data_IF_817447921855
#
_entry.id   IF_817447921855
#
_cell.length_a   1.000
_cell.length_b   1.000
_cell.length_c   1.000
_cell.angle_alpha   90.00
_cell.angle_beta   90.00
_cell.angle_gamma   90.00
#
_symmetry.space_group_name_H-M   'P 1'
#
loop_
_entity.id
_entity.type
_entity.pdbx_description
1 polymer ?
#
# COMPACT_ATOMS: atom_id res chain seq x y z
N UNK A 1 27.89 21.28 0.00
CA UNK A 1 28.49 20.28 1.14
C UNK A 1 27.19 19.17 1.38
N UNK A 2 27.64 17.91 1.32
CA UNK A 2 27.00 17.09 1.00
C UNK A 2 26.32 16.59 2.31
N UNK A 3 25.23 17.03 2.55
CA UNK A 3 24.30 16.08 3.84
C UNK A 3 24.59 15.09 4.13
N UNK A 4 24.37 14.72 5.18
CA UNK A 4 24.64 13.38 5.51
C UNK A 4 23.65 12.59 5.40
N UNK A 5 24.22 11.53 4.73
CA UNK A 5 22.73 10.22 4.56
C UNK A 5 22.25 9.92 5.30
N UNK A 6 20.57 10.25 4.74
CA UNK A 6 19.55 9.78 6.01
C UNK A 6 19.44 8.56 5.92
N UNK A 7 19.83 7.63 6.87
CA UNK A 7 19.04 6.33 6.46
C UNK A 7 17.76 5.75 7.33
N UNK A 8 17.37 5.57 6.61
CA UNK A 8 15.97 5.15 7.27
C UNK A 8 15.99 3.68 8.00
N UNK A 9 15.76 4.38 9.15
CA UNK A 9 15.20 2.89 10.51
C UNK A 9 13.97 2.63 10.90
N UNK A 10 13.65 1.32 10.27
CA UNK A 10 12.31 0.85 11.13
C UNK A 10 11.61 1.59 10.03
N UNK A 11 11.63 2.46 9.18
CA UNK A 11 10.52 3.07 8.11
C UNK A 11 9.88 2.22 6.84
N UNK A 12 8.87 1.71 6.83
CA UNK A 12 8.00 1.23 6.07
C UNK A 12 7.30 2.24 5.06
N UNK A 13 7.09 3.13 5.59
CA UNK A 13 6.11 4.02 4.22
C UNK A 13 7.54 4.45 3.46
N UNK A 14 7.15 4.61 2.05
CA UNK A 14 7.68 5.17 0.76
C UNK A 14 7.71 6.49 0.32
N UNK A 15 6.59 6.89 0.65
CA UNK A 15 6.00 8.07 0.93
C UNK A 15 6.62 9.25 1.49
N UNK A 16 6.66 8.56 2.47
CA UNK A 16 7.87 9.77 3.79
C UNK A 16 9.22 9.42 3.18
N UNK A 17 9.76 8.25 2.65
CA UNK A 17 11.34 7.74 2.80
C UNK A 17 11.44 8.64 1.42
N UNK A 18 11.13 9.07 0.28
CA UNK A 18 11.30 9.80 -0.96
C UNK A 18 11.23 11.23 -0.35
N UNK A 19 9.70 11.40 0.69
CA UNK A 19 9.47 13.01 0.57
C UNK A 19 10.47 13.88 1.53
N UNK A 20 11.07 12.82 2.43
CA UNK A 20 11.61 13.26 3.24
C UNK A 20 13.18 12.94 3.34
N UNK A 21 13.74 12.47 1.94
CA UNK A 21 15.17 12.68 1.45
C UNK A 21 15.68 11.59 2.13
N UNK A 22 15.36 10.54 2.74
CA UNK A 22 15.74 9.07 2.67
C UNK A 22 16.77 8.12 2.01
N UNK A 23 17.80 7.94 2.57
CA UNK A 23 18.17 7.05 1.36
C UNK A 23 17.40 5.95 0.84
N UNK A 24 17.13 5.79 -0.40
CA UNK A 24 16.54 4.70 -0.49
C UNK A 24 17.06 3.85 -1.83
N UNK A 25 17.19 2.86 -1.63
CA UNK A 25 17.71 1.52 -2.90
C UNK A 25 16.51 1.74 -4.01
N UNK A 26 16.64 1.87 -5.08
CA UNK A 26 15.59 2.01 -6.18
C UNK A 26 15.29 0.46 -6.74
N UNK A 27 14.26 -0.14 -6.75
CA UNK A 27 14.05 -1.70 -6.93
C UNK A 27 12.66 -1.47 -8.14
N UNK A 28 12.34 -0.23 -7.84
CA UNK A 28 11.12 -0.32 -8.81
C UNK A 28 11.21 -0.74 -10.35
N UNK A 29 12.02 -0.60 -11.11
CA UNK A 29 12.26 -1.53 -12.08
C UNK A 29 11.42 -2.94 -12.53
N UNK A 30 11.18 -3.84 -10.90
CA UNK A 30 10.76 -5.28 -10.70
C UNK A 30 9.17 -5.04 -10.58
N UNK A 31 8.55 -3.78 -10.82
CA UNK A 31 6.81 -3.27 -10.84
C UNK A 31 6.72 -4.14 -12.19
N UNK A 32 7.36 -4.10 -13.04
CA UNK A 32 7.46 -4.60 -14.64
C UNK A 32 7.21 -6.04 -14.77
N UNK A 33 8.39 -6.55 -13.79
CA UNK A 33 8.49 -7.84 -13.89
C UNK A 33 7.27 -8.03 -13.45
N UNK A 34 6.68 -7.75 -11.91
CA UNK A 34 5.65 -8.20 -11.27
C UNK A 34 4.33 -8.77 -12.00
N UNK A 35 4.09 -7.58 -12.53
CA UNK A 35 3.00 -7.17 -13.65
C UNK A 35 2.96 -8.81 -14.81
N UNK A 36 3.94 -8.83 -15.14
CA UNK A 36 4.02 -10.54 -16.36
C UNK A 36 3.82 -11.68 -15.19
N UNK A 37 4.34 -12.17 -13.95
CA UNK A 37 3.93 -12.96 -12.99
C UNK A 37 3.16 -13.70 -12.96
N UNK A 38 1.87 -12.66 -12.88
CA UNK A 38 0.63 -13.12 -12.51
C UNK A 38 -0.27 -12.18 -11.75
N UNK A 39 -1.66 -12.26 -12.02
CA UNK A 39 -2.55 -11.46 -10.84
C UNK A 39 -2.51 -12.03 -9.51
N UNK A 40 -1.75 -12.65 -9.06
CA UNK A 40 -1.73 -13.03 -7.27
C UNK A 40 -0.23 -13.55 -7.20
N UNK A 41 0.57 -12.86 -6.36
CA UNK A 41 1.63 -12.93 -6.17
C UNK A 41 1.77 -13.06 -4.60
N UNK A 42 2.36 -13.88 -4.26
CA UNK A 42 2.92 -14.36 -2.98
C UNK A 42 4.37 -14.16 -2.43
N UNK A 43 4.58 -12.97 -1.53
CA UNK A 43 5.72 -12.72 -1.22
C UNK A 43 6.77 -13.47 0.15
N UNK A 44 7.05 -14.46 -0.32
CA UNK A 44 7.56 -15.75 0.68
C UNK A 44 8.63 -15.55 1.17
N UNK A 45 9.09 -15.09 2.74
CA UNK A 45 10.57 -15.17 3.05
C UNK A 45 11.53 -14.23 2.40
N UNK A 46 13.13 -13.76 3.24
CA UNK A 46 12.88 -13.99 4.38
C UNK A 46 12.53 -12.71 5.18
N UNK A 47 12.40 -12.69 6.40
CA UNK A 47 12.02 -11.52 7.33
C UNK A 47 12.74 -10.63 7.48
N UNK A 48 12.52 -8.98 7.28
CA UNK A 48 12.80 -7.87 7.26
C UNK A 48 13.33 -7.64 6.00
N UNK A 49 12.83 -8.21 4.74
CA UNK A 49 13.23 -8.06 3.19
C UNK A 49 12.60 -6.61 2.98
N UNK A 50 12.52 -6.12 3.37
CA UNK A 50 11.30 -4.93 3.07
C UNK A 50 10.11 -5.12 2.47
N UNK A 51 9.43 -6.20 2.78
CA UNK A 51 8.59 -6.24 2.09
C UNK A 51 7.28 -5.57 2.39
N UNK A 52 7.05 -4.63 3.61
CA UNK A 52 5.96 -3.56 3.71
C UNK A 52 6.40 -2.49 3.15
N UNK A 53 7.84 -2.01 2.82
CA UNK A 53 8.36 -0.69 2.55
C UNK A 53 7.98 -1.31 0.94
N UNK A 54 7.72 -2.58 0.34
CA UNK A 54 7.19 -2.90 -1.29
C UNK A 54 6.00 -2.62 -1.38
N UNK A 55 5.14 -2.95 -0.58
CA UNK A 55 3.93 -2.76 -0.67
C UNK A 55 3.23 -1.33 -0.39
N UNK A 56 4.04 -0.56 0.34
CA UNK A 56 3.96 0.79 0.49
C UNK A 56 3.99 1.37 -1.21
N UNK A 57 5.21 1.10 -1.77
CA UNK A 57 5.96 1.81 -2.58
C UNK A 57 4.94 0.89 -4.22
N UNK A 58 3.98 0.15 -3.58
CA UNK A 58 3.29 -0.80 -4.92
C UNK A 58 1.57 0.09 -4.51
N UNK A 59 1.35 0.16 -3.29
CA UNK A 59 0.25 1.28 -3.11
C UNK A 59 0.36 2.53 -3.71
N UNK A 60 1.33 3.59 -3.66
CA UNK A 60 1.78 4.32 -4.24
C UNK A 60 1.92 4.62 -5.10
N UNK A 61 2.44 3.78 -5.94
CA UNK A 61 2.64 3.31 -7.67
C UNK A 61 1.32 3.25 -7.91
N UNK A 62 0.16 2.40 -8.11
CA UNK A 62 -1.40 1.82 -8.75
C UNK A 62 -1.97 2.93 -7.70
N UNK A 63 -1.81 3.64 -6.90
CA UNK A 63 -3.47 4.34 -6.45
C UNK A 63 -3.68 5.69 -7.17
N UNK A 64 -5.06 6.02 -7.67
CA UNK A 64 -5.66 6.85 -8.68
C UNK A 64 -5.30 7.99 -7.78
N UNK A 65 -5.56 8.57 -6.35
CA UNK A 65 -5.58 9.38 -5.97
C UNK A 65 -4.09 9.91 -5.70
N UNK A 66 -3.13 9.55 -6.08
CA UNK A 66 -1.67 9.79 -5.65
C UNK A 66 -1.34 10.28 -7.18
N UNK A 67 -2.41 10.66 -8.40
CA UNK A 67 -1.91 10.87 -9.73
C UNK A 67 -0.73 12.34 -9.82
N UNK A 68 -1.68 13.20 -9.08
CA UNK A 68 -0.96 14.51 -8.32
C UNK A 68 0.66 14.27 -8.05
N UNK A 69 0.87 13.15 -7.55
CA UNK A 69 2.18 13.11 -6.54
C UNK A 69 3.29 12.51 -7.56
N UNK A 70 2.64 12.06 -8.86
CA UNK A 70 3.22 10.76 -9.45
C UNK A 70 4.97 11.31 -9.41
N UNK A 71 4.93 12.38 -10.50
CA UNK A 71 6.03 13.12 -10.37
C UNK A 71 7.23 13.12 -9.26
N UNK A 72 6.76 13.50 -7.83
CA UNK A 72 7.35 13.92 -6.94
C UNK A 72 7.56 12.55 -5.93
N UNK A 73 7.04 11.32 -6.26
CA UNK A 73 7.18 10.11 -5.90
C UNK A 73 8.59 8.90 -6.63
N UNK A 74 7.88 9.31 -8.36
CA UNK A 74 8.46 8.56 -8.71
C UNK A 74 9.49 8.95 -9.77
N UNK A 75 9.43 10.33 -10.00
CA UNK A 75 9.76 10.78 -10.87
C UNK A 75 11.64 10.84 -11.46
N UNK A 76 12.37 10.31 -10.05
CA UNK A 76 13.21 10.03 -10.54
C UNK A 76 13.65 8.62 -10.20
N UNK A 77 12.84 7.90 -10.02
CA UNK A 77 13.21 6.49 -9.69
C UNK A 77 12.94 5.65 -11.32
N UNK A 78 13.26 4.22 -11.27
CA UNK A 78 13.56 3.25 -12.65
C UNK A 78 11.77 2.95 -13.35
N UNK A 79 10.91 3.23 -12.56
CA UNK A 79 9.98 2.86 -12.70
C UNK A 79 8.96 4.47 -13.37
N UNK A 80 9.38 5.72 -12.77
CA UNK A 80 8.86 7.06 -13.06
C UNK A 80 9.56 7.42 -14.39
N UNK A 81 10.93 6.99 -14.59
CA UNK A 81 11.72 7.60 -15.83
C UNK A 81 10.54 6.46 -16.77
N UNK A 82 10.20 5.16 -16.64
CA UNK A 82 9.16 4.37 -17.71
C UNK A 82 8.50 4.26 -17.11
N UNK A 83 6.77 4.31 -17.00
CA UNK A 83 5.93 4.05 -16.45
C UNK A 83 5.55 2.78 -17.40
N UNK A 84 4.43 1.91 -16.54
CA UNK A 84 3.45 0.98 -16.96
C UNK A 84 2.58 1.30 -17.16
N UNK A 85 1.13 1.11 -18.17
CA UNK A 85 0.11 1.74 -18.31
C UNK A 85 -0.53 1.70 -16.82
N UNK A 86 -0.50 1.19 -16.00
CA UNK A 86 -1.32 1.17 -14.76
C UNK A 86 -0.65 2.08 -13.76
N UNK A 87 0.34 2.68 -13.91
CA UNK A 87 0.31 3.69 -12.61
C UNK A 87 -1.22 4.78 -12.65
N UNK A 88 -1.19 5.02 -11.07
CA UNK A 88 -2.26 5.77 -10.86
C UNK A 88 -3.59 5.39 -11.30
N UNK A 89 -3.72 3.85 -12.38
CA UNK A 89 -5.07 3.16 -12.14
C UNK A 89 -6.28 3.35 -11.53
N UNK A 90 -5.47 2.59 -10.35
CA UNK A 90 -6.96 1.78 -9.46
C UNK A 90 -6.78 2.50 -7.82
N UNK A 91 -8.30 2.31 -7.53
CA UNK A 91 -8.41 2.25 -6.16
C UNK A 91 -7.70 1.24 -4.94
N UNK A 92 -6.55 1.36 -4.18
CA UNK A 92 -6.02 0.23 -3.80
C UNK A 92 -6.80 0.27 -1.89
N UNK A 93 -7.21 -0.90 -1.72
CA UNK A 93 -7.68 -1.66 -0.41
C UNK A 93 -6.24 -2.19 -0.12
N UNK A 94 -5.52 -1.84 1.23
CA UNK A 94 -4.89 -2.30 2.11
C UNK A 94 -5.23 -2.69 3.40
N UNK A 95 -5.04 -4.72 3.37
CA UNK A 95 -5.49 -5.24 4.41
C UNK A 95 -4.17 -5.70 5.56
N UNK A 96 -4.38 -4.92 6.75
CA UNK A 96 -3.35 -5.54 7.83
C UNK A 96 -3.56 -6.40 9.46
N UNK A 97 -3.38 -7.91 8.99
CA UNK A 97 -4.51 -8.26 9.51
C UNK A 97 -3.40 -8.82 10.91
N UNK A 98 -2.22 -8.47 11.21
CA UNK A 98 -1.25 -8.06 12.56
C UNK A 98 -1.81 -7.13 13.54
N UNK A 99 -3.02 -6.53 13.12
CA UNK A 99 -3.31 -6.11 14.35
C UNK A 99 -4.98 -6.51 14.24
N UNK A 100 -5.11 -7.66 14.42
CA UNK A 100 -6.57 -8.43 14.14
C UNK A 100 -6.05 -9.35 15.46
N UNK A 101 -6.77 -10.03 16.93
CA UNK A 101 -6.50 -10.57 17.44
C UNK A 101 -6.87 -11.82 17.29
N UNK A 102 -6.02 -12.19 17.66
CA UNK A 102 -5.98 -13.87 17.29
C UNK A 102 -6.14 -14.85 19.03
N UNK A 103 -6.79 -14.31 19.88
CA UNK A 103 -6.70 -14.73 21.30
C UNK A 103 -8.00 -14.68 21.64
N UNK A 104 -8.68 -15.76 22.10
CA UNK A 104 -10.09 -16.02 22.93
C UNK A 104 -11.06 -17.18 22.06
N UNK A 105 -12.47 -16.99 22.02
CA UNK A 105 -13.30 -18.41 21.46
C UNK A 105 -12.91 -17.97 19.98
N UNK A 106 -13.81 -18.89 19.19
CA UNK A 106 -13.81 -18.55 17.69
C UNK A 106 -13.90 -17.32 17.47
N UNK A 107 -15.95 -17.20 18.13
CA UNK A 107 -16.28 -15.77 17.83
C UNK A 107 -15.93 -14.63 17.80
N UNK A 108 -14.99 -14.88 19.09
CA UNK A 108 -14.18 -13.19 19.04
C UNK A 108 -13.29 -13.14 17.74
N UNK A 109 -12.78 -14.23 17.74
CA UNK A 109 -11.64 -13.99 16.64
C UNK A 109 -11.88 -13.27 15.65
N UNK A 110 -13.63 -14.62 15.05
CA UNK A 110 -14.73 -13.94 13.89
C UNK A 110 -14.78 -12.40 14.26
N UNK A 111 -15.05 -11.89 15.47
CA UNK A 111 -15.89 -10.61 15.19
C UNK A 111 -14.77 -9.57 15.56
N UNK A 112 -13.62 -10.23 15.87
CA UNK A 112 -12.36 -9.06 15.85
C UNK A 112 -11.46 -8.97 13.77
N UNK A 113 -12.16 -9.87 13.26
CA UNK A 113 -11.67 -10.04 11.73
C UNK A 113 -12.69 -9.00 10.83
N UNK A 114 -14.16 -9.27 11.30
CA UNK A 114 -15.49 -8.64 11.06
C UNK A 114 -15.02 -7.17 11.41
N UNK A 115 -14.41 -6.35 12.34
CA UNK A 115 -14.35 -5.30 12.95
C UNK A 115 -12.83 -4.80 11.68
N UNK A 116 -11.90 -5.33 11.94
CA UNK A 116 -11.16 -5.02 11.28
C UNK A 116 -11.49 -4.84 9.81
N UNK A 117 -11.78 -5.39 9.34
CA UNK A 117 -12.72 -5.63 7.75
C UNK A 117 -13.81 -4.09 7.53
N UNK A 118 -14.33 -3.42 8.16
CA UNK A 118 -15.45 -2.72 8.66
C UNK A 118 -14.79 -1.63 8.54
N UNK A 119 -13.40 -1.65 9.39
CA UNK A 119 -12.46 -0.61 9.51
C UNK A 119 -12.32 0.01 8.67
N UNK A 120 -10.75 -1.12 7.73
CA UNK A 120 -10.52 -0.24 6.39
C UNK A 120 -11.33 -0.07 5.37
N UNK A 121 -12.67 -0.82 5.41
CA UNK A 121 -13.82 -0.52 4.33
C UNK A 121 -13.54 0.76 4.54
N UNK A 122 -14.54 1.37 5.40
CA UNK A 122 -14.87 2.84 6.55
C UNK A 122 -14.08 3.85 5.69
N UNK A 123 -12.26 3.66 5.94
CA UNK A 123 -11.33 3.96 5.49
C UNK A 123 -11.35 4.29 4.28
N UNK A 124 -11.45 3.46 3.54
CA UNK A 124 -10.96 2.98 1.87
C UNK A 124 -12.21 4.25 1.34
N UNK A 125 -13.71 3.89 1.96
CA UNK A 125 -14.85 5.11 1.16
C UNK A 125 -14.32 6.77 1.74
N UNK A 126 -13.75 6.50 2.62
CA UNK A 126 -13.49 7.90 3.10
C UNK A 126 -12.24 8.57 2.37
N UNK A 127 -11.43 7.82 2.01
CA UNK A 127 -10.02 7.85 1.33
C UNK A 127 -10.63 8.45 -0.76
N UNK A 128 -10.87 7.44 -0.99
CA UNK A 128 -11.89 7.73 -2.32
C UNK A 128 -13.37 8.71 -2.21
N UNK A 129 -13.60 9.09 -1.12
CA UNK A 129 -14.95 9.99 -1.15
C UNK A 129 -14.91 10.32 -2.18
N UNK A 130 -14.25 11.41 -2.87
CA UNK A 130 -13.98 11.73 -4.22
C UNK A 130 -14.38 11.14 -5.34
N UNK A 131 -13.74 9.93 -6.15
CA UNK A 131 -13.79 8.93 -6.72
C UNK A 131 -14.65 8.02 -6.78
N UNK A 132 -16.03 7.67 -5.83
CA UNK A 132 -17.05 6.97 -5.40
C UNK A 132 -17.72 7.99 -5.87
N UNK A 133 -18.76 7.33 -6.73
CA UNK A 133 -19.86 7.72 -7.82
C UNK A 133 -21.51 7.95 -6.43
N UNK A 134 -21.08 6.87 -5.33
CA UNK A 134 -22.58 6.48 -4.54
C UNK A 134 -21.58 5.89 -2.90
N UNK A 135 -22.64 6.55 -1.98
CA UNK A 135 -22.51 5.70 -0.45
C UNK A 135 -22.87 4.68 -0.57
N UNK A 136 -21.83 3.78 -0.66
CA UNK A 136 -22.01 1.70 -0.45
C UNK A 136 -22.44 1.67 1.07
N UNK A 137 -23.52 1.56 1.41
CA UNK A 137 -24.66 0.81 2.38
C UNK A 137 -23.34 -0.12 3.04
N UNK A 138 -22.74 0.32 4.41
CA UNK A 138 -22.04 -0.71 4.56
C UNK A 138 -23.24 -1.62 5.70
N UNK A 139 -23.41 -2.64 5.63
CA UNK A 139 -24.13 -3.46 6.56
C UNK A 139 -23.45 -4.42 7.55
N UNK A 140 -24.12 -3.51 8.88
CA UNK A 140 -23.35 -3.85 10.47
C UNK A 140 -23.13 -5.26 10.24
N UNK A 141 -24.33 -5.77 10.10
CA UNK A 141 -24.55 -7.35 10.27
C UNK A 141 -24.90 -8.15 8.99
N UNK A 142 -24.09 -7.66 8.28
CA UNK A 142 -23.42 -8.63 6.93
C UNK A 142 -22.42 -8.19 6.44
N UNK A 143 -21.59 -8.37 6.56
CA UNK A 143 -20.17 -7.69 5.86
C UNK A 143 -19.82 -9.12 4.96
N UNK A 144 -20.62 -9.45 3.89
CA UNK A 144 -20.41 -10.54 2.99
C UNK A 144 -19.84 -9.45 1.66
#
# INVERSE_FOLDING_TARGET
MNLPLKLPYAIRDFEKLITEDYYYVDRTDHIRVMEQLGSELLLLRPRRFGKSLWLSTLMNYYDLAKAEDFDRLFGKLAIGQNPTGLQNRYLVMRWDFSQVQSHGTSADVEQALHDHINVQIEKFHRYYRAFLADQSTLRPDNAL
#
